data_IF_183266440943
#
_entry.id   IF_183266440943
#
_cell.length_a   1.000
_cell.length_b   1.000
_cell.length_c   1.000
_cell.angle_alpha   90.00
_cell.angle_beta   90.00
_cell.angle_gamma   90.00
#
_symmetry.space_group_name_H-M   'P 1'
#
loop_
_entity.id
_entity.type
_entity.pdbx_description
1 polymer ?
#
# COMPACT_ATOMS: atom_id res chain seq x y z
N UNK A 1 -18.18 -10.51 -5.30
CA UNK A 1 -17.30 -10.57 -4.34
C UNK A 1 -16.10 -9.84 -4.43
N UNK A 2 -15.83 -9.32 -5.36
CA UNK A 2 -14.28 -8.44 -5.83
C UNK A 2 -15.55 -7.29 -5.94
N UNK A 3 -16.20 -6.31 -6.22
CA UNK A 3 -16.80 -5.11 -5.52
C UNK A 3 -17.41 -5.04 -3.73
N UNK A 4 -17.76 -6.04 -3.61
CA UNK A 4 -17.99 -6.17 -1.98
C UNK A 4 -16.49 -5.77 -1.03
N UNK A 5 -15.37 -6.54 -1.67
CA UNK A 5 -13.99 -6.47 -1.27
C UNK A 5 -13.58 -4.88 -0.80
N UNK A 6 -14.14 -4.67 -2.70
CA UNK A 6 -13.54 -2.91 -2.63
C UNK A 6 -13.89 -2.54 -1.90
N UNK A 7 -15.36 -2.25 -1.63
CA UNK A 7 -16.31 -1.52 -0.99
C UNK A 7 -16.08 -1.37 0.59
N UNK A 8 -15.88 -2.65 1.26
CA UNK A 8 -15.42 -3.14 2.87
C UNK A 8 -13.66 -2.35 2.65
N UNK A 9 -13.10 -2.55 1.65
CA UNK A 9 -11.69 -2.09 1.73
C UNK A 9 -11.70 -0.45 1.83
N UNK A 10 -12.49 0.41 0.95
CA UNK A 10 -13.04 1.38 1.04
C UNK A 10 -12.81 2.21 1.94
N UNK A 11 -14.47 1.72 3.07
CA UNK A 11 -15.20 2.25 3.85
C UNK A 11 -14.35 1.99 5.25
N UNK A 12 -13.23 0.89 5.53
CA UNK A 12 -11.72 1.21 6.29
C UNK A 12 -10.72 1.89 5.69
N UNK A 13 -10.58 2.28 4.44
CA UNK A 13 -9.25 3.08 4.05
C UNK A 13 -9.45 4.52 3.99
N UNK A 14 -10.69 4.69 3.72
CA UNK A 14 -10.84 6.12 3.74
C UNK A 14 -10.78 6.99 5.02
N UNK A 15 -11.76 6.51 5.88
CA UNK A 15 -11.15 7.19 7.64
C UNK A 15 -10.56 7.20 8.17
N UNK A 16 -9.26 5.99 7.92
CA UNK A 16 -7.82 5.44 8.28
C UNK A 16 -7.29 6.58 7.60
N UNK A 17 -6.79 7.00 6.34
CA UNK A 17 -6.37 8.25 5.72
C UNK A 17 -6.70 9.41 6.24
N UNK A 18 -7.97 9.64 6.67
CA UNK A 18 -8.55 10.90 7.31
C UNK A 18 -7.54 11.02 8.57
N UNK A 19 -7.39 10.07 9.66
CA UNK A 19 -7.08 10.22 11.01
C UNK A 19 -6.33 10.55 11.02
N UNK A 20 -4.71 10.40 10.36
CA UNK A 20 -3.69 10.93 10.04
C UNK A 20 -3.50 12.88 9.88
N UNK A 21 -4.56 13.09 9.42
CA UNK A 21 -4.70 14.72 9.08
C UNK A 21 -5.32 15.29 10.44
N UNK A 22 -6.31 14.23 11.00
CA UNK A 22 -7.03 15.13 12.41
C UNK A 22 -6.34 14.83 13.73
N UNK A 23 -5.41 14.14 13.60
CA UNK A 23 -4.77 13.69 15.33
C UNK A 23 -3.78 14.54 15.55
N UNK A 24 -3.27 15.48 14.67
CA UNK A 24 -1.71 16.46 15.04
C UNK A 24 -1.89 17.92 13.82
N UNK A 25 -1.47 18.54 14.24
CA UNK A 25 -1.10 19.51 13.10
C UNK A 25 -0.16 20.14 13.30
N UNK A 26 0.97 19.30 13.79
CA UNK A 26 2.26 19.31 13.55
C UNK A 26 2.66 18.41 12.48
N UNK A 27 3.52 19.28 11.45
CA UNK A 27 4.09 18.73 10.05
C UNK A 27 5.29 17.29 10.45
N UNK A 28 5.95 17.07 11.15
CA UNK A 28 6.79 15.95 11.67
C UNK A 28 6.20 14.74 12.43
N UNK A 29 5.15 14.49 12.81
CA UNK A 29 4.32 13.85 13.75
C UNK A 29 4.05 13.14 12.07
N UNK A 30 2.53 14.30 11.94
CA UNK A 30 1.90 13.72 10.97
C UNK A 30 2.98 13.20 9.36
N UNK A 31 4.12 13.58 9.11
CA UNK A 31 5.01 12.91 8.49
C UNK A 31 5.53 11.56 9.02
N UNK A 32 5.85 11.23 10.22
CA UNK A 32 6.09 10.10 10.94
C UNK A 32 4.96 9.84 11.12
N UNK A 33 3.50 9.41 10.84
CA UNK A 33 2.55 9.05 10.80
C UNK A 33 2.63 8.37 10.09
N UNK A 34 2.58 9.03 8.96
CA UNK A 34 2.27 8.34 7.40
C UNK A 34 3.82 7.40 7.02
N UNK A 35 5.05 7.52 7.55
CA UNK A 35 5.92 6.18 6.97
C UNK A 35 5.70 5.61 7.74
N UNK A 36 5.11 5.32 8.93
CA UNK A 36 4.77 4.29 9.88
C UNK A 36 3.66 3.22 9.38
N UNK A 37 2.65 4.07 8.69
CA UNK A 37 1.72 3.42 7.94
C UNK A 37 2.20 3.03 6.20
N UNK A 38 3.17 3.53 6.03
CA UNK A 38 4.01 3.35 4.56
C UNK A 38 4.59 1.62 4.72
N UNK A 39 5.67 1.92 5.84
CA UNK A 39 6.20 0.80 6.28
C UNK A 39 5.12 -0.56 6.41
N UNK A 40 4.25 -0.47 7.63
CA UNK A 40 3.16 -1.60 7.32
C UNK A 40 2.42 -1.96 6.34
N UNK A 41 2.34 -0.60 5.39
CA UNK A 41 1.73 -1.65 4.04
C UNK A 41 2.88 -2.09 3.54
N UNK A 42 3.65 -1.90 3.35
CA UNK A 42 4.96 -2.90 2.83
C UNK A 42 4.78 -3.98 2.97
N UNK A 43 4.84 -4.22 4.66
CA UNK A 43 4.86 -5.40 5.24
C UNK A 43 3.38 -6.63 4.22
N UNK A 44 2.26 -5.57 5.21
CA UNK A 44 0.82 -6.08 3.93
C UNK A 44 1.37 -6.65 2.99
N UNK A 45 1.72 -5.95 1.86
CA UNK A 45 1.27 -6.58 0.55
C UNK A 45 2.73 -7.52 0.15
N UNK A 46 3.94 -7.79 1.40
CA UNK A 46 5.01 -9.07 1.72
C UNK A 46 3.91 -9.83 2.00
N UNK A 47 3.34 -9.87 2.88
CA UNK A 47 2.27 -11.08 3.04
C UNK A 47 1.57 -11.08 2.47
N UNK A 48 0.68 -10.35 1.51
CA UNK A 48 -0.64 -10.83 0.94
C UNK A 48 0.69 -11.24 -0.38
N UNK A 49 1.14 -10.51 -1.11
CA UNK A 49 1.95 -10.93 -2.29
C UNK A 49 2.86 -12.19 -2.30
N UNK A 50 3.29 -12.87 -1.15
CA UNK A 50 4.52 -13.49 -1.14
C UNK A 50 4.11 -14.47 0.22
N UNK A 51 3.58 -14.26 1.18
CA UNK A 51 3.37 -15.30 2.12
C UNK A 51 2.08 -16.28 1.78
N UNK A 52 1.17 -15.42 0.71
CA UNK A 52 -0.30 -16.37 0.91
C UNK A 52 -0.06 -17.88 -0.23
N UNK A 53 0.77 -16.73 -1.82
CA UNK A 53 1.03 -17.93 -2.72
C UNK A 53 2.18 -19.19 -1.94
N UNK A 54 2.73 -18.98 -1.15
CA UNK A 54 3.40 -19.80 -0.72
C UNK A 54 3.00 -20.88 0.40
N UNK A 55 1.99 -20.35 0.81
CA UNK A 55 0.86 -21.11 1.63
C UNK A 55 0.06 -21.77 0.95
N UNK A 56 -0.68 -21.34 0.14
CA UNK A 56 -1.75 -22.35 -0.85
C UNK A 56 -1.25 -22.90 -1.67
N UNK A 57 0.36 -23.00 -2.36
CA UNK A 57 0.28 -23.90 -3.27
C UNK A 57 -0.23 -23.52 -4.29
N UNK A 58 -0.23 -24.49 -4.96
CA UNK A 58 -1.05 -24.54 -6.49
C UNK A 58 -2.15 -25.10 -6.23
N UNK A 59 -2.91 -25.13 -5.20
CA UNK A 59 -4.03 -25.90 -5.12
C UNK A 59 -5.09 -24.97 -4.27
N UNK A 60 -6.36 -25.32 -5.33
CA UNK A 60 -7.83 -24.52 -4.52
C UNK A 60 -7.92 -24.38 -3.28
N UNK A 61 -7.43 -25.65 -2.38
CA UNK A 61 -7.92 -25.73 -1.27
C UNK A 61 -6.76 -25.10 -0.60
N UNK A 62 -5.71 -25.01 -0.82
CA UNK A 62 -4.30 -24.41 -0.03
C UNK A 62 -5.08 -23.13 -0.32
N UNK A 63 -5.67 -21.99 -1.43
CA UNK A 63 -5.78 -20.83 -1.05
C UNK A 63 -7.11 -20.47 -0.29
N UNK A 64 -7.75 -21.62 0.18
CA UNK A 64 -8.67 -21.20 1.05
C UNK A 64 -8.26 -21.47 2.24
N UNK A 65 -7.15 -22.34 3.02
CA UNK A 65 -6.96 -22.26 4.08
C UNK A 65 -6.00 -20.97 4.44
N UNK A 66 -5.25 -20.42 3.83
CA UNK A 66 -4.38 -19.47 3.26
C UNK A 66 -5.35 -18.40 3.58
N UNK A 67 -6.27 -17.99 3.00
CA UNK A 67 -7.43 -16.96 3.46
C UNK A 67 -7.79 -16.57 4.63
N UNK A 68 -8.63 -18.60 5.45
CA UNK A 68 -8.79 -18.88 6.67
C UNK A 68 -7.64 -18.37 7.96
N UNK A 69 -6.78 -18.45 7.29
CA UNK A 69 -5.58 -18.20 7.85
C UNK A 69 -5.03 -16.51 8.41
N UNK A 70 -5.90 -15.56 7.48
CA UNK A 70 -4.97 -14.38 7.16
C UNK A 70 -6.24 -13.59 7.76
N UNK A 71 -7.55 -13.97 7.31
CA UNK A 71 -8.60 -12.99 7.61
C UNK A 71 -8.62 -12.65 8.89
N UNK A 72 -8.53 -13.53 10.23
CA UNK A 72 -8.56 -13.50 11.59
C UNK A 72 -7.49 -12.71 12.13
N UNK A 73 -6.22 -12.30 11.18
CA UNK A 73 -5.60 -11.50 11.05
C UNK A 73 -5.25 -9.77 10.74
N UNK A 74 -6.24 -9.62 9.94
CA UNK A 74 -7.01 -8.63 9.49
C UNK A 74 -7.89 -8.27 10.17
N UNK A 75 -9.05 -8.97 10.81
CA UNK A 75 -9.88 -8.34 11.42
C UNK A 75 -9.40 -8.31 13.15
N UNK A 76 -8.60 -8.52 13.57
CA UNK A 76 -7.67 -8.27 14.69
C UNK A 76 -6.99 -7.20 14.57
N UNK A 77 -5.96 -6.89 13.39
CA UNK A 77 -5.67 -5.73 13.34
C UNK A 77 -6.60 -4.26 13.14
N UNK A 78 -7.39 -4.50 12.21
CA UNK A 78 -8.60 -3.11 12.30
C UNK A 78 -9.05 -3.44 13.80
N UNK A 79 -9.15 -4.39 14.91
CA UNK A 79 -9.71 -3.88 15.99
C UNK A 79 -8.60 -3.29 17.04
N UNK A 80 -7.45 -3.37 16.75
CA UNK A 80 -6.40 -3.09 17.79
C UNK A 80 -6.20 -1.45 17.18
N UNK A 81 -6.46 -1.22 16.03
CA UNK A 81 -6.76 0.15 15.45
C UNK A 81 -7.41 1.20 16.20
N UNK A 82 -8.54 0.46 16.01
CA UNK A 82 -10.08 1.23 16.74
C UNK A 82 -9.90 1.25 18.24
N UNK A 83 -9.32 0.07 18.82
CA UNK A 83 -9.50 0.36 20.28
C UNK A 83 -8.26 1.48 20.90
N UNK A 84 -7.08 1.37 20.29
CA UNK A 84 -5.90 1.95 20.34
C UNK A 84 -6.07 4.04 19.81
N UNK A 85 -6.92 3.90 18.80
CA UNK A 85 -7.50 5.29 18.49
C UNK A 85 -8.79 5.96 18.86
N UNK A 86 -9.11 4.93 20.01
CA UNK A 86 -10.91 5.45 19.98
C UNK A 86 -10.79 6.94 21.12
N UNK A 87 -9.78 7.16 21.68
CA UNK A 87 -10.01 8.28 22.90
C UNK A 87 -8.78 9.24 22.40
N UNK A 88 -8.27 8.99 20.97
CA UNK A 88 -7.46 10.05 20.69
C UNK A 88 -8.07 11.82 20.29
N UNK A 89 -7.00 12.50 20.90
CA UNK A 89 -8.24 13.95 21.03
C UNK A 89 -8.18 14.51 19.39
N UNK A 90 -9.53 14.74 18.82
CA UNK A 90 -9.23 15.60 17.55
C UNK A 90 -8.95 16.97 17.69
N UNK A 91 -8.28 17.17 16.63
CA UNK A 91 -7.55 18.64 16.66
C UNK A 91 -8.34 19.44 16.05
N UNK A 92 -8.70 18.74 14.63
CA UNK A 92 -9.92 19.31 13.88
C UNK A 92 -11.31 19.15 14.22
N UNK A 93 -11.93 20.48 14.53
CA UNK A 93 -13.53 20.61 14.84
C UNK A 93 -14.39 20.04 13.47
N UNK A 94 -15.08 19.83 13.45
CA UNK A 94 -16.29 18.90 12.39
C UNK A 94 -16.48 20.07 11.41
N UNK A 95 -16.11 20.35 10.31
CA UNK A 95 -16.42 21.50 9.44
C UNK A 95 -18.06 21.16 9.40
N UNK A 96 -18.67 22.54 9.60
CA UNK A 96 -20.21 22.99 9.70
C UNK A 96 -20.78 22.81 7.70
N UNK A 97 -19.67 23.24 7.06
CA UNK A 97 -19.88 23.23 5.70
C UNK A 97 -20.45 21.78 4.70
N UNK A 98 -21.58 22.28 4.04
CA UNK A 98 -22.25 21.72 3.40
C UNK A 98 -21.55 20.63 2.57
N UNK A 99 -21.48 19.15 2.04
CA UNK A 99 -20.88 18.07 1.37
C UNK A 99 -20.61 18.80 -0.08
N UNK A 100 -21.47 19.62 -0.87
CA UNK A 100 -21.43 20.00 -1.98
C UNK A 100 -20.40 21.46 -1.72
N UNK A 101 -20.27 22.18 -1.08
CA UNK A 101 -19.19 23.39 -0.47
C UNK A 101 -18.33 23.14 -0.70
N UNK A 102 -17.44 21.83 0.07
CA UNK A 102 -16.69 21.22 0.39
C UNK A 102 -15.75 20.46 -0.77
N UNK A 103 -16.94 20.18 -1.77
CA UNK A 103 -16.31 19.27 -2.90
C UNK A 103 -15.96 20.59 -4.09
N UNK A 104 -16.79 21.56 -4.03
CA UNK A 104 -16.62 23.11 -4.62
C UNK A 104 -15.39 23.31 -4.34
N UNK A 105 -14.85 23.83 -3.06
CA UNK A 105 -13.51 24.09 -2.73
C UNK A 105 -12.46 23.29 -2.93
N UNK A 106 -12.75 22.30 -2.88
CA UNK A 106 -11.55 21.15 -3.24
C UNK A 106 -11.33 21.03 -4.71
N UNK A 107 -12.30 21.29 -5.82
CA UNK A 107 -12.16 21.64 -7.08
C UNK A 107 -11.60 22.90 -7.86
N UNK A 108 -11.72 23.70 -6.67
CA UNK A 108 -11.18 24.81 -7.09
C UNK A 108 -10.14 25.09 -7.04
N UNK A 109 -9.67 24.23 -5.90
CA UNK A 109 -7.87 24.20 -5.70
C UNK A 109 -7.32 23.48 -6.72
N UNK A 110 -6.55 23.89 -7.79
CA UNK A 110 -6.20 23.27 -8.82
C UNK A 110 -4.41 22.54 -8.45
N UNK A 111 -4.01 23.22 -7.43
CA UNK A 111 -2.84 22.71 -6.89
C UNK A 111 -3.38 21.04 -6.64
N UNK A 112 -4.08 20.91 -5.56
CA UNK A 112 -4.57 20.15 -5.13
C UNK A 112 -5.47 18.74 -6.25
N UNK A 113 -5.92 19.24 -7.01
CA UNK A 113 -6.33 18.01 -8.65
C UNK A 113 -5.25 17.66 -9.36
N UNK A 114 -4.56 18.62 -9.09
CA UNK A 114 -2.57 18.36 -9.99
C UNK A 114 -2.13 17.15 -9.13
N UNK A 115 -2.25 17.53 -7.78
CA UNK A 115 -1.73 16.14 -7.53
C UNK A 115 -2.72 15.57 -7.18
N UNK A 116 -3.86 15.32 -7.38
CA UNK A 116 -4.94 13.77 -7.02
C UNK A 116 -4.61 13.58 -8.44
N UNK A 117 -4.22 13.72 -9.83
CA UNK A 117 -4.35 13.33 -10.80
C UNK A 117 -2.73 13.05 -10.95
N UNK A 118 -1.61 13.25 -10.60
CA UNK A 118 -0.54 12.71 -10.44
C UNK A 118 -0.58 11.02 -9.76
N UNK A 119 -1.23 11.35 -8.68
CA UNK A 119 -1.26 10.25 -7.59
C UNK A 119 -1.84 9.10 -8.14
N UNK A 120 -2.72 9.75 -9.08
CA UNK A 120 -4.04 8.61 -9.93
C UNK A 120 -2.89 7.64 -10.88
N UNK A 121 -2.59 8.63 -11.54
CA UNK A 121 -1.74 7.95 -12.65
C UNK A 121 -0.39 7.02 -12.34
N UNK A 122 -0.23 7.46 -11.30
CA UNK A 122 1.12 6.72 -10.48
C UNK A 122 0.27 5.06 -10.11
N UNK A 123 -1.00 5.84 -9.18
CA UNK A 123 -1.37 4.51 -8.41
C UNK A 123 -1.68 3.45 -9.64
N UNK A 124 -1.99 3.93 -11.01
CA UNK A 124 -2.48 3.34 -11.83
C UNK A 124 -1.35 2.70 -12.37
N UNK A 125 -0.20 2.93 -12.75
CA UNK A 125 0.95 2.10 -13.47
C UNK A 125 1.50 1.42 -12.28
N UNK A 126 1.36 1.51 -11.15
CA UNK A 126 1.73 0.67 -10.08
C UNK A 126 0.92 -0.46 -10.44
N UNK A 127 -0.72 -0.90 -10.23
CA UNK A 127 -1.28 -1.25 -10.20
C UNK A 127 -1.68 -2.40 -11.26
N UNK A 128 -1.55 -1.70 -12.82
CA UNK A 128 -0.90 -2.25 -13.72
C UNK A 128 0.30 -3.54 -13.83
N UNK A 129 1.28 -3.25 -13.44
CA UNK A 129 2.87 -3.74 -12.79
C UNK A 129 2.58 -5.09 -11.95
N UNK A 130 1.97 -4.65 -11.11
CA UNK A 130 1.64 -5.55 -9.83
C UNK A 130 0.27 -6.51 -10.65
N UNK A 131 -0.48 -6.22 -11.01
CA UNK A 131 -1.68 -7.11 -11.72
C UNK A 131 -0.58 -7.94 -13.16
N UNK A 132 0.57 -7.34 -13.29
CA UNK A 132 1.14 -8.26 -14.55
C UNK A 132 1.80 -9.80 -13.99
N UNK A 133 2.66 -8.54 -12.61
CA UNK A 133 3.50 -9.73 -12.05
C UNK A 133 3.17 -11.23 -12.26
N UNK A 134 1.81 -11.78 -11.87
CA UNK A 134 1.95 -13.12 -12.45
C UNK A 134 1.67 -13.74 -13.76
N UNK A 135 1.23 -13.03 -14.75
CA UNK A 135 1.71 -13.31 -16.42
C UNK A 135 3.16 -13.31 -16.84
N UNK A 136 3.67 -12.16 -15.86
CA UNK A 136 5.45 -12.60 -15.85
C UNK A 136 5.75 -13.78 -15.96
N UNK A 137 5.61 -14.12 -14.61
CA UNK A 137 5.98 -15.42 -13.85
C UNK A 137 5.44 -16.74 -14.37
N UNK A 138 4.25 -16.60 -15.10
CA UNK A 138 4.15 -17.67 -15.54
C UNK A 138 4.36 -18.18 -16.98
N UNK A 139 4.61 -17.06 -17.95
CA UNK A 139 4.12 -16.63 -19.63
C UNK A 139 6.08 -16.44 -19.89
N UNK A 140 6.55 -15.36 -19.27
CA UNK A 140 8.10 -14.90 -19.48
C UNK A 140 9.35 -15.33 -18.56
N UNK A 141 9.39 -15.31 -17.78
CA UNK A 141 10.19 -16.24 -16.50
C UNK A 141 10.35 -17.95 -16.70
N UNK A 142 11.26 -18.46 -17.81
CA UNK A 142 11.31 -19.88 -18.27
C UNK A 142 12.92 -19.75 -17.33
N UNK A 143 12.09 -20.67 -15.70
CA UNK A 143 13.78 -20.93 -14.94
C UNK A 143 13.95 -22.35 -15.63
N UNK A 144 15.44 -22.16 -16.65
CA UNK A 144 16.20 -23.25 -17.12
C UNK A 144 16.87 -24.23 -16.16
N UNK A 145 16.60 -23.39 -14.94
CA UNK A 145 17.35 -24.17 -13.59
C UNK A 145 18.79 -24.04 -13.59
N UNK A 146 19.54 -23.48 -13.92
CA UNK A 146 20.80 -22.46 -14.31
C UNK A 146 20.75 -21.15 -13.25
N UNK A 147 20.42 -20.65 -12.85
CA UNK A 147 20.09 -19.36 -12.49
C UNK A 147 20.81 -19.81 -10.91
N UNK A 148 21.43 -18.73 -10.02
CA UNK A 148 21.74 -18.62 -8.92
C UNK A 148 20.32 -18.41 -8.09
N UNK A 149 19.56 -18.21 -8.39
CA UNK A 149 17.89 -17.94 -7.98
C UNK A 149 17.10 -19.40 -7.95
N UNK A 150 17.33 -20.22 -8.93
CA UNK A 150 16.49 -21.28 -9.43
C UNK A 150 15.86 -22.43 -8.34
N UNK A 151 17.20 -22.54 -7.36
CA UNK A 151 16.81 -23.25 -6.28
C UNK A 151 15.69 -22.65 -5.12
N UNK A 152 16.18 -21.11 -4.79
CA UNK A 152 15.04 -20.59 -4.69
C UNK A 152 13.83 -20.40 -5.23
N UNK A 153 13.60 -20.19 -6.37
CA UNK A 153 12.25 -19.87 -6.79
C UNK A 153 11.61 -21.26 -7.01
N UNK A 154 12.10 -22.81 -6.85
CA UNK A 154 12.15 -24.14 -6.57
C UNK A 154 11.21 -24.52 -5.40
N UNK A 155 11.60 -23.76 -4.64
CA UNK A 155 11.30 -24.16 -2.93
C UNK A 155 10.12 -22.82 -2.42
N UNK A 156 9.93 -21.67 -3.11
CA UNK A 156 9.52 -20.60 -2.77
C UNK A 156 7.80 -20.35 -3.78
N UNK A 157 8.32 -20.81 -5.20
CA UNK A 157 7.35 -20.31 -6.27
C UNK A 157 8.15 -19.09 -7.27
N UNK A 158 8.12 -18.59 -8.14
CA UNK A 158 8.74 -17.67 -9.11
C UNK A 158 7.92 -16.49 -8.63
N UNK A 159 6.23 -16.61 -8.67
CA UNK A 159 5.71 -15.61 -8.29
C UNK A 159 5.72 -14.77 -6.99
N UNK A 160 6.19 -16.01 -5.81
CA UNK A 160 6.15 -15.06 -4.59
C UNK A 160 7.68 -14.71 -4.41
N UNK A 161 8.59 -15.25 -4.98
CA UNK A 161 10.22 -14.45 -5.14
C UNK A 161 10.00 -13.60 -5.86
N UNK A 162 9.26 -12.79 -6.98
CA UNK A 162 9.10 -11.74 -7.58
C UNK A 162 8.59 -10.65 -6.75
N UNK A 163 7.37 -11.28 -6.53
CA UNK A 163 6.64 -10.16 -5.41
C UNK A 163 7.59 -9.47 -4.07
N UNK A 164 8.25 -10.54 -3.57
CA UNK A 164 9.27 -10.48 -2.43
C UNK A 164 10.46 -9.54 -2.73
N UNK A 165 10.69 -9.60 -4.39
CA UNK A 165 11.71 -8.82 -4.90
C UNK A 165 11.45 -7.40 -4.73
N UNK A 166 9.90 -7.12 -5.50
CA UNK A 166 9.33 -5.90 -5.72
C UNK A 166 9.41 -5.16 -4.41
N UNK A 167 8.43 -5.55 -3.61
CA UNK A 167 8.51 -5.41 -1.72
C UNK A 167 9.72 -5.03 -1.47
N UNK A 168 10.92 -5.71 -1.23
CA UNK A 168 12.20 -5.47 -0.88
C UNK A 168 12.50 -4.15 -1.87
N UNK A 169 12.75 -3.99 -3.21
CA UNK A 169 13.01 -3.32 -3.21
C UNK A 169 12.37 -2.00 -3.62
N UNK A 170 11.04 -1.80 -3.17
CA UNK A 170 10.04 -0.74 -3.04
C UNK A 170 10.77 0.19 -1.64
N UNK A 171 10.95 -0.94 -0.42
CA UNK A 171 11.75 -0.45 0.85
C UNK A 171 12.90 0.02 0.78
N UNK A 172 13.59 -0.13 -0.11
CA UNK A 172 15.06 0.22 0.00
C UNK A 172 15.15 1.56 -0.85
N UNK A 173 14.34 1.32 -1.78
CA UNK A 173 14.28 2.80 -2.40
C UNK A 173 13.31 4.04 -1.56
N UNK A 174 12.28 3.70 -0.85
CA UNK A 174 11.84 4.15 0.10
C UNK A 174 12.83 5.09 1.01
N UNK A 175 14.00 4.19 1.58
CA UNK A 175 14.75 4.90 2.56
C UNK A 175 15.81 5.98 1.54
N UNK A 176 15.80 5.88 0.17
CA UNK A 176 16.89 6.03 -0.73
C UNK A 176 16.67 7.83 -1.14
N UNK A 177 15.04 7.30 -1.22
CA UNK A 177 14.12 8.75 -1.39
C UNK A 177 14.31 9.54 -0.25
N UNK A 178 14.03 9.37 1.32
CA UNK A 178 13.95 9.96 1.92
C UNK A 178 15.04 10.68 2.50
N UNK A 179 16.77 9.99 2.17
CA UNK A 179 17.47 10.98 1.96
C UNK A 179 17.46 12.13 0.91
N UNK A 180 16.97 11.56 -0.22
CA UNK A 180 17.47 12.54 -1.10
C UNK A 180 16.45 13.81 -1.06
N UNK A 181 15.12 13.69 -0.47
CA UNK A 181 14.19 14.48 -0.35
C UNK A 181 14.98 15.52 1.00
N UNK A 182 15.29 15.05 1.74
CA UNK A 182 16.41 15.71 3.23
C UNK A 182 17.60 16.53 2.46
N UNK A 183 17.76 16.16 1.55
CA UNK A 183 19.21 16.68 1.01
C UNK A 183 18.60 18.09 -0.48
N UNK A 184 18.05 17.46 -1.03
CA UNK A 184 17.57 18.24 -2.35
C UNK A 184 16.34 18.90 -2.30
N UNK A 185 15.37 18.59 -1.04
CA UNK A 185 14.30 19.48 -0.85
C UNK A 185 12.70 18.20 -1.25
N UNK A 186 11.89 18.38 -1.12
CA UNK A 186 10.80 17.66 -0.97
C UNK A 186 10.26 18.07 -2.82
N UNK A 187 9.98 19.21 -3.51
CA UNK A 187 9.52 19.54 -4.57
C UNK A 187 10.81 18.67 -5.66
N UNK A 188 12.13 19.42 -5.56
CA UNK A 188 13.51 19.09 -6.52
C UNK A 188 13.44 16.73 -6.42
N UNK A 189 13.33 16.34 -5.30
CA UNK A 189 13.42 14.97 -5.24
C UNK A 189 12.10 14.51 -6.42
N UNK A 190 10.84 15.01 -6.05
CA UNK A 190 10.10 14.12 -6.88
C UNK A 190 10.27 14.66 -8.37
N UNK A 191 11.04 15.86 -8.36
CA UNK A 191 10.81 16.04 -10.50
C UNK A 191 12.18 14.94 -10.68
N UNK A 192 13.51 14.78 -10.18
CA UNK A 192 14.19 13.74 -10.35
C UNK A 192 13.05 11.81 -10.39
N UNK A 193 12.58 12.11 -9.50
CA UNK A 193 11.50 10.40 -9.58
C UNK A 193 10.60 10.23 -10.94
N UNK A 194 10.50 11.23 -11.93
CA UNK A 194 9.58 11.29 -12.53
C UNK A 194 10.65 11.06 -13.89
#
# INVERSE_FOLDING_TARGET
FFLVATLGFTMVSIPYGAMAGEMTLDKKERSSMTAWRMAFASLGILIGGALIPILAGDTRSGFTFAAICVAPLIVLSIWFSVFFTRNTPRTLLPSQQNFSQVVGLVIANRAFITLVVLYGIMTLAIALITAGLPFAAMYLILDDGNSLLSGIAKGLGTLSLMFAAFVIGSIISQVLWVKLSNIYGKVTAQLIGI
#
